data_IF_691422329334
#
_entry.id   IF_691422329334
#
_cell.length_a   1.000
_cell.length_b   1.000
_cell.length_c   1.000
_cell.angle_alpha   90.00
_cell.angle_beta   90.00
_cell.angle_gamma   90.00
#
_symmetry.space_group_name_H-M   'P 1'
#
loop_
_entity.id
_entity.type
_entity.pdbx_description
1 polymer ?
#
# COMPACT_ATOMS: atom_id res chain seq x y z
N UNK A 1 -22.57 -10.90 0.25
CA UNK A 1 -21.02 -12.14 0.19
C UNK A 1 -20.13 -11.00 0.73
N UNK A 2 -20.17 -10.23 1.72
CA UNK A 2 -18.59 -9.43 2.04
C UNK A 2 -18.18 -10.17 3.22
N UNK A 3 -18.54 -10.78 3.87
CA UNK A 3 -17.86 -11.41 5.38
C UNK A 3 -16.68 -12.55 4.71
N UNK A 4 -17.08 -13.28 3.93
CA UNK A 4 -15.96 -14.75 3.56
C UNK A 4 -15.06 -13.81 2.84
N UNK A 5 -15.92 -12.64 2.15
CA UNK A 5 -14.49 -12.25 0.97
C UNK A 5 -13.34 -11.56 1.83
N UNK A 6 -13.64 -10.64 2.96
CA UNK A 6 -13.15 -9.81 3.74
C UNK A 6 -12.23 -11.20 4.63
N UNK A 7 -12.49 -12.28 5.29
CA UNK A 7 -12.23 -13.26 5.93
C UNK A 7 -10.90 -13.96 4.66
N UNK A 8 -11.23 -14.38 3.86
CA UNK A 8 -10.14 -14.52 3.00
C UNK A 8 -8.83 -13.81 2.50
N UNK A 9 -9.11 -12.56 2.10
CA UNK A 9 -8.38 -11.57 1.96
C UNK A 9 -7.51 -10.90 3.05
N UNK A 10 -8.32 -11.07 4.20
CA UNK A 10 -6.72 -10.57 5.31
C UNK A 10 -6.23 -12.01 5.71
N UNK A 11 -6.17 -13.51 5.45
CA UNK A 11 -5.41 -14.36 5.67
C UNK A 11 -4.55 -14.15 4.97
N UNK A 12 -4.86 -14.25 3.15
CA UNK A 12 -4.12 -13.81 2.18
C UNK A 12 -3.04 -12.79 2.19
N UNK A 13 -3.53 -11.88 2.66
CA UNK A 13 -2.60 -10.76 2.86
C UNK A 13 -1.94 -11.08 3.72
N UNK A 14 -1.96 -12.15 5.26
CA UNK A 14 -1.13 -12.28 6.33
C UNK A 14 0.04 -13.70 5.94
N UNK A 15 -0.57 -14.16 4.92
CA UNK A 15 0.23 -15.45 4.64
C UNK A 15 1.50 -14.90 3.40
N UNK A 16 1.20 -13.58 2.54
CA UNK A 16 2.13 -13.18 1.65
C UNK A 16 3.38 -13.04 2.28
N UNK A 17 4.51 -13.54 2.02
CA UNK A 17 5.77 -13.12 2.79
C UNK A 17 6.24 -11.81 2.26
N UNK A 18 6.09 -11.65 0.73
CA UNK A 18 6.10 -10.40 0.26
C UNK A 18 5.57 -8.79 0.75
N UNK A 19 4.81 -9.08 1.85
CA UNK A 19 4.04 -7.98 2.36
C UNK A 19 4.87 -7.66 3.47
N UNK A 20 5.83 -8.53 4.13
CA UNK A 20 6.52 -8.47 5.49
C UNK A 20 8.12 -8.75 5.17
N UNK A 21 8.75 -9.44 4.36
CA UNK A 21 10.40 -9.72 3.81
C UNK A 21 11.45 -8.61 4.03
N UNK A 22 10.72 -7.34 3.80
CA UNK A 22 12.28 -6.08 3.94
C UNK A 22 11.67 -5.53 5.46
N UNK A 23 10.78 -5.78 5.77
CA UNK A 23 10.82 -5.15 7.39
C UNK A 23 10.67 -5.84 8.64
N UNK A 24 11.01 -4.78 9.83
CA UNK A 24 10.86 -5.92 10.65
C UNK A 24 9.37 -6.08 11.12
N UNK A 25 8.96 -6.85 12.26
CA UNK A 25 8.01 -7.10 12.36
C UNK A 25 6.99 -5.82 13.05
N UNK A 26 7.14 -5.55 13.62
CA UNK A 26 6.38 -3.80 14.49
C UNK A 26 6.18 -2.86 13.09
N UNK A 27 7.25 -3.12 11.88
CA UNK A 27 7.29 -2.04 11.04
C UNK A 27 5.86 -2.71 9.70
N UNK A 28 5.88 -4.01 9.80
CA UNK A 28 5.29 -4.54 9.13
C UNK A 28 3.66 -4.45 9.36
N UNK A 29 4.02 -4.99 10.73
CA UNK A 29 2.48 -4.34 11.21
C UNK A 29 1.41 -3.49 10.75
N UNK A 30 2.64 -2.52 10.83
CA UNK A 30 1.55 -1.27 10.81
C UNK A 30 0.77 -0.80 9.45
N UNK A 31 1.40 -1.54 8.34
CA UNK A 31 1.27 -1.65 6.83
C UNK A 31 0.68 -2.92 6.50
N UNK A 32 0.37 -3.68 7.27
CA UNK A 32 -0.59 -5.09 7.29
C UNK A 32 -1.96 -4.68 7.73
N UNK A 33 -2.55 -3.76 8.77
CA UNK A 33 -2.94 -3.37 9.58
C UNK A 33 -4.02 -2.50 8.63
N UNK A 34 -2.71 -1.44 8.45
CA UNK A 34 -3.36 -0.50 6.92
C UNK A 34 -4.31 -1.27 5.83
N UNK A 35 -3.78 -2.46 5.30
CA UNK A 35 -4.22 -3.29 4.23
C UNK A 35 -5.87 -3.98 4.72
N UNK A 36 -5.44 -4.25 5.89
CA UNK A 36 -6.93 -4.59 6.50
C UNK A 36 -7.84 -3.93 6.46
N UNK A 37 -7.52 -2.62 7.03
CA UNK A 37 -8.66 -1.70 6.72
C UNK A 37 -9.20 -1.36 5.61
N UNK A 38 -8.36 -1.33 4.29
CA UNK A 38 -8.59 -1.40 3.13
C UNK A 38 -9.62 -2.88 2.41
N UNK A 39 -8.99 -4.04 3.24
CA UNK A 39 -9.94 -4.99 2.48
C UNK A 39 -11.32 -5.31 3.24
N UNK A 40 -11.27 -4.52 4.43
CA UNK A 40 -12.95 -4.28 4.88
C UNK A 40 -13.52 -3.37 4.03
N UNK A 41 -13.07 -2.10 3.16
CA UNK A 41 -13.46 -1.19 2.59
C UNK A 41 -14.17 -2.13 1.84
N UNK A 42 -13.54 -2.71 0.83
CA UNK A 42 -13.71 -3.40 -0.31
C UNK A 42 -14.76 -4.56 -0.19
N UNK A 43 -14.55 -5.21 0.94
CA UNK A 43 -15.96 -5.95 1.00
C UNK A 43 -17.27 -5.67 1.12
N UNK A 44 -16.82 -4.26 1.74
CA UNK A 44 -18.65 -3.30 1.43
C UNK A 44 -18.81 -3.14 0.50
N UNK A 45 -18.32 -2.75 -0.30
CA UNK A 45 -18.92 -2.68 -1.95
C UNK A 45 -19.23 -3.63 -2.40
N UNK A 46 -19.42 -4.90 -2.11
CA UNK A 46 -20.95 -5.92 -1.85
C UNK A 46 -20.32 -6.20 -3.79
N UNK A 47 -18.94 -6.31 -4.07
CA UNK A 47 -18.32 -6.73 -5.29
C UNK A 47 -18.44 -8.08 -6.09
N UNK A 48 -18.73 -8.44 -6.64
CA UNK A 48 -18.34 -9.81 -7.81
C UNK A 48 -17.52 -10.30 -7.06
N UNK A 49 -16.87 -11.42 -6.81
CA UNK A 49 -15.51 -12.33 -6.41
C UNK A 49 -14.50 -11.95 -7.64
N UNK A 50 -14.59 -12.02 -8.79
CA UNK A 50 -13.98 -11.81 -9.65
C UNK A 50 -13.16 -10.97 -9.37
N UNK A 51 -14.04 -9.41 -9.26
CA UNK A 51 -13.63 -8.17 -9.29
C UNK A 51 -12.92 -7.44 -7.85
N UNK A 52 -13.46 -8.29 -7.02
CA UNK A 52 -13.04 -8.60 -5.53
C UNK A 52 -11.54 -8.70 -5.84
N UNK A 53 -11.38 -10.11 -6.13
CA UNK A 53 -10.18 -10.72 -6.01
C UNK A 53 -9.00 -10.02 -7.15
N UNK A 54 -9.45 -9.14 -7.97
CA UNK A 54 -8.66 -8.22 -8.80
C UNK A 54 -8.33 -7.38 -8.14
N UNK A 55 -9.29 -6.18 -7.27
CA UNK A 55 -8.71 -5.29 -6.46
C UNK A 55 -8.05 -5.79 -4.97
N UNK A 56 -8.36 -6.81 -4.54
CA UNK A 56 -7.46 -7.57 -3.47
C UNK A 56 -6.03 -7.83 -4.49
N UNK A 57 -5.90 -8.19 -5.51
CA UNK A 57 -4.50 -8.08 -6.05
C UNK A 57 -4.26 -6.91 -6.10
N UNK A 58 -4.34 -5.77 -6.51
CA UNK A 58 -3.87 -4.34 -6.66
C UNK A 58 -3.55 -3.79 -5.25
N UNK A 59 -4.16 -4.29 -4.45
CA UNK A 59 -4.11 -3.85 -2.59
C UNK A 59 -3.22 -4.85 -2.39
N UNK A 60 -2.55 -5.93 -2.50
CA UNK A 60 -1.74 -6.52 -2.27
C UNK A 60 -0.28 -6.28 -2.40
N UNK A 61 -0.31 -6.13 -4.20
CA UNK A 61 1.01 -5.53 -5.37
C UNK A 61 1.57 -3.97 -5.05
N UNK A 62 0.18 -2.96 -3.91
CA UNK A 62 0.66 -1.95 -3.58
C UNK A 62 1.10 -2.04 -2.13
N UNK A 63 0.93 -3.45 -1.25
CA UNK A 63 1.50 -3.14 -0.11
C UNK A 63 2.92 -3.29 -0.39
N UNK A 64 3.33 -4.79 -0.93
CA UNK A 64 4.59 -5.21 -1.26
C UNK A 64 5.60 -4.24 -1.98
N UNK A 65 5.25 -3.56 -2.57
CA UNK A 65 5.99 -1.94 -3.03
C UNK A 65 5.97 -1.45 -1.64
N UNK A 66 5.43 -0.87 -0.71
CA UNK A 66 5.41 0.04 -0.16
C UNK A 66 6.58 -0.44 1.06
N UNK A 67 6.17 -1.41 1.28
CA UNK A 67 6.86 -2.57 2.52
C UNK A 67 8.30 -2.55 2.01
N UNK A 68 8.97 -2.95 0.34
CA UNK A 68 10.04 -2.60 0.17
C UNK A 68 10.64 -1.42 -0.15
N UNK A 69 9.96 -0.27 -0.27
CA UNK A 69 10.54 0.88 -0.61
C UNK A 69 10.99 1.76 1.17
N UNK A 70 9.67 1.30 2.00
CA UNK A 70 9.75 1.56 3.01
C UNK A 70 11.19 0.86 3.89
N UNK A 71 11.43 -0.04 3.77
CA UNK A 71 13.05 -1.11 4.64
C UNK A 71 14.37 0.08 3.68
N UNK A 72 13.71 0.26 2.38
CA UNK A 72 15.20 1.05 1.62
C UNK A 72 15.52 1.93 1.66
N UNK A 73 14.37 3.29 1.64
CA UNK A 73 13.98 4.37 1.00
C UNK A 73 15.33 5.24 1.47
N UNK A 74 15.73 5.01 2.71
CA UNK A 74 17.46 6.09 3.66
C UNK A 74 18.13 5.50 2.37
N UNK A 75 18.45 4.69 2.09
CA UNK A 75 20.05 4.46 1.13
C UNK A 75 19.43 4.17 -0.25
N UNK A 76 18.47 4.71 -0.68
CA UNK A 76 17.91 4.37 -2.28
C UNK A 76 18.29 5.64 -2.88
N UNK A 77 19.33 5.28 -4.63
CA UNK A 77 19.14 6.65 -4.84
C UNK A 77 18.02 7.15 -5.90
N UNK A 78 17.95 8.35 -5.98
CA UNK A 78 16.91 9.26 -6.33
C UNK A 78 15.79 8.98 -7.73
N UNK A 79 16.84 8.07 -8.79
CA UNK A 79 16.74 7.42 -9.68
C UNK A 79 15.38 6.29 -9.41
N UNK A 80 16.19 5.35 -8.69
CA UNK A 80 15.70 4.05 -7.95
C UNK A 80 14.23 4.67 -7.29
N UNK A 81 14.39 5.66 -6.57
CA UNK A 81 13.33 6.26 -5.85
C UNK A 81 12.07 6.67 -7.00
N UNK A 82 12.07 7.29 -8.05
CA UNK A 82 11.97 7.94 -8.68
C UNK A 82 11.14 6.37 -9.48
N UNK A 83 11.81 5.48 -9.85
CA UNK A 83 10.86 4.31 -10.63
C UNK A 83 9.93 3.56 -9.54
N UNK A 84 10.71 3.26 -7.99
CA UNK A 84 9.82 2.54 -7.49
C UNK A 84 8.73 3.73 -7.01
N UNK A 85 8.46 4.78 -6.75
CA UNK A 85 6.75 5.83 -6.45
C UNK A 85 6.28 5.69 -7.63
N UNK A 86 6.64 5.77 -8.78
CA UNK A 86 6.01 5.69 -10.29
C UNK A 86 4.83 4.25 -10.03
N UNK A 87 5.70 3.22 -9.68
CA UNK A 87 5.30 2.13 -9.23
C UNK A 87 4.29 2.15 -8.12
N UNK A 88 4.37 2.65 -7.08
CA UNK A 88 3.56 2.97 -6.25
C UNK A 88 1.98 3.41 -6.88
N UNK A 89 2.74 5.19 -7.38
CA UNK A 89 1.33 5.81 -8.34
C UNK A 89 0.42 4.52 -8.78
N UNK A 90 1.16 3.81 -10.10
CA UNK A 90 0.60 3.24 -10.76
C UNK A 90 -0.95 1.90 -10.01
N UNK A 91 0.04 0.90 -9.04
CA UNK A 91 -0.82 0.45 -8.23
C UNK A 91 -2.07 1.15 -7.33
N UNK A 92 -1.77 2.18 -6.52
CA UNK A 92 -2.62 3.05 -6.06
C UNK A 92 -3.36 3.83 -6.77
N UNK A 93 -3.49 4.02 -7.96
CA UNK A 93 -4.44 4.39 -8.89
C UNK A 93 -5.31 3.24 -9.41
N UNK A 94 -4.56 2.17 -9.92
CA UNK A 94 -5.55 0.57 -9.95
C UNK A 94 -6.35 0.84 -8.91
N UNK A 95 -6.16 0.70 -7.81
CA UNK A 95 -6.88 0.74 -5.85
C UNK A 95 -7.92 1.86 -6.14
N UNK A 96 -7.83 2.66 -7.05
CA UNK A 96 -8.98 3.86 -6.85
C UNK A 96 -8.58 4.55 -5.78
N UNK A 97 -7.05 5.09 -5.53
CA UNK A 97 -6.50 6.17 -4.88
C UNK A 97 -5.11 6.74 -5.58
N UNK A 98 -5.74 7.07 -6.85
CA UNK A 98 -4.84 7.95 -7.04
C UNK A 98 -3.82 9.38 -6.78
N UNK A 99 -2.55 9.08 -6.55
CA UNK A 99 -1.52 10.08 -5.71
C UNK A 99 -1.35 11.16 -6.51
N UNK A 100 -1.86 12.35 -6.54
CA UNK A 100 -1.87 13.73 -6.65
C UNK A 100 -0.03 13.80 -7.29
N UNK A 101 -0.24 14.33 -8.31
CA UNK A 101 1.52 14.44 -8.78
C UNK A 101 2.27 15.30 -8.08
N UNK A 102 1.98 16.41 -7.74
CA UNK A 102 2.40 17.22 -6.47
C UNK A 102 2.78 16.72 -4.91
N UNK A 103 2.12 15.74 -4.92
CA UNK A 103 2.13 15.15 -3.41
C UNK A 103 3.48 14.09 -3.75
N UNK A 104 3.36 13.65 -5.25
CA UNK A 104 4.15 12.48 -5.14
C UNK A 104 5.33 12.77 -5.36
N UNK A 105 6.31 14.27 -6.38
CA UNK A 105 6.79 15.05 -6.16
C UNK A 105 7.27 15.46 -4.81
N UNK A 106 6.28 15.99 -3.87
CA UNK A 106 7.08 16.35 -2.89
C UNK A 106 7.64 15.28 -1.73
N UNK A 107 6.98 14.38 -2.07
CA UNK A 107 7.49 12.90 -1.40
C UNK A 107 8.81 12.15 -1.75
N UNK A 108 9.34 12.36 -2.77
CA UNK A 108 10.41 11.98 -3.84
C UNK A 108 11.85 13.22 -3.70
N UNK A 109 10.93 14.85 -2.90
CA UNK A 109 12.16 15.59 -2.59
C UNK A 109 12.49 15.37 -1.21
N UNK A 110 11.77 14.93 0.07
CA UNK A 110 12.11 14.65 0.69
C UNK A 110 12.81 13.66 1.41
N UNK A 111 14.12 13.76 2.32
CA UNK A 111 15.20 13.02 2.44
C UNK A 111 13.72 11.55 3.46
N UNK A 112 14.51 10.58 2.99
CA UNK A 112 14.08 9.30 3.59
C UNK A 112 14.73 9.24 5.12
N UNK A 113 13.08 9.01 5.96
CA UNK A 113 13.68 8.88 7.69
C UNK A 113 14.71 7.42 7.99
N UNK A 114 15.64 7.51 8.86
CA UNK A 114 16.51 6.21 9.56
C UNK A 114 15.84 5.30 10.10
N UNK A 115 14.30 5.58 10.27
CA UNK A 115 13.99 4.85 10.67
C UNK A 115 12.44 4.75 9.68
N UNK A 116 12.03 3.23 9.31
CA UNK A 116 11.81 2.51 8.65
C UNK A 116 10.12 2.49 8.76
N UNK A 117 9.90 2.78 10.17
CA UNK A 117 8.27 2.93 10.87
C UNK A 117 7.73 3.98 10.20
N UNK A 118 8.44 5.58 10.43
CA UNK A 118 8.47 6.51 9.82
C UNK A 118 8.07 6.75 8.27
N UNK A 119 9.54 5.74 7.36
CA UNK A 119 8.80 5.88 6.12
C UNK A 119 7.32 5.00 5.86
N UNK A 120 7.03 4.00 6.33
CA UNK A 120 5.55 3.02 6.35
C UNK A 120 4.60 4.22 6.23
N UNK A 121 4.29 4.77 7.65
CA UNK A 121 3.65 6.06 7.88
C UNK A 121 3.72 7.44 6.84
N UNK A 122 4.52 7.62 6.32
CA UNK A 122 5.13 8.50 5.27
C UNK A 122 4.32 7.82 4.06
N UNK A 123 4.54 6.83 3.39
CA UNK A 123 4.10 6.00 2.45
C UNK A 123 2.60 6.27 2.59
N UNK A 124 1.99 5.39 3.42
CA UNK A 124 -0.01 5.01 3.86
C UNK A 124 -0.22 7.17 4.03
N UNK A 125 0.75 7.82 4.55
CA UNK A 125 -0.25 9.03 4.24
C UNK A 125 -0.49 9.42 3.00
N UNK A 126 0.56 9.34 1.88
CA UNK A 126 0.91 9.83 0.48
C UNK A 126 -0.45 8.60 -0.18
N UNK A 127 -0.01 7.65 -0.25
CA UNK A 127 -1.31 6.59 -1.07
C UNK A 127 -2.54 7.47 0.06
N UNK A 128 -2.78 7.50 0.93
CA UNK A 128 -4.52 7.92 1.24
C UNK A 128 -5.02 9.38 1.12
N UNK A 129 -3.80 10.18 0.68
CA UNK A 129 -4.75 11.72 0.18
C UNK A 129 -4.73 11.46 -1.35
N UNK A 130 -4.59 10.35 -2.07
CA UNK A 130 -5.52 10.01 -3.17
C UNK A 130 -6.99 9.37 -2.68
N UNK A 131 -7.54 8.98 -1.98
CA UNK A 131 -8.50 8.10 -1.05
C UNK A 131 -9.55 9.39 -1.49
N UNK A 132 -10.66 8.82 -2.59
CA UNK A 132 -11.71 9.51 -3.01
C UNK A 132 -12.70 9.18 -1.65
N UNK A 133 -13.55 10.09 -1.34
CA UNK A 133 -14.77 9.85 -0.53
C UNK A 133 -15.82 8.85 -0.86
N UNK A 134 -16.47 7.57 -0.55
CA UNK A 134 -17.06 6.56 -0.84
C UNK A 134 -18.34 7.55 -1.35
N UNK A 135 -18.95 7.89 -2.34
CA UNK A 135 -20.50 8.23 -2.52
C UNK A 135 -20.75 7.18 -2.29
#
# INVERSE_FOLDING_TARGET
>A
MSEEQAVWAIQSLYENPGARDELADSEAAILLRWGEEQVMRLAELDMEDASFEAAYDHLSGLIRRMNRLAARRAALPREDLEIAMNRIAEYAAMFGMPIPPEELDRYIEQPGSPNNEDNVRALIALVMSGQQPIV
#
